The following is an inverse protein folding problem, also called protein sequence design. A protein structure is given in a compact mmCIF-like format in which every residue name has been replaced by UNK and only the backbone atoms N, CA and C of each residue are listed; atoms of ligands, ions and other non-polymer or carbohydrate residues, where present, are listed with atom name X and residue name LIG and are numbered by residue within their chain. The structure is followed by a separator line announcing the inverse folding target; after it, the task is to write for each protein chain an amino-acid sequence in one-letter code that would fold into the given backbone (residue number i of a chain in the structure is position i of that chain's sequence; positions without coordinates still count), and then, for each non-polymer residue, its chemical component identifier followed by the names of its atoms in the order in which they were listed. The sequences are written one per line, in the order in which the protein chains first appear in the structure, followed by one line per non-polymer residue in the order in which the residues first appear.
data_IF_423414054589
#
_entry.id   IF_423414054589
#
_cell.length_a   1.000
_cell.length_b   1.000
_cell.length_c   1.000
_cell.angle_alpha   90.00
_cell.angle_beta   90.00
_cell.angle_gamma   90.00
#
_symmetry.space_group_name_H-M   'P 1'
#
loop_
_entity.id
_entity.type
_entity.pdbx_description
1 polymer ?
#
# COMPACT_ATOMS: atom_id res chain seq x y z
N UNK A 1 -8.30 -18.84 -7.44
CA UNK A 1 -7.49 -18.57 -7.55
C UNK A 1 -6.63 -17.49 -7.07
N UNK A 2 -5.82 -17.74 -5.58
CA UNK A 2 -5.43 -16.49 -5.48
C UNK A 2 -3.70 -16.25 -5.55
N UNK A 3 -3.06 -15.40 -5.83
CA UNK A 3 -1.48 -15.18 -6.32
C UNK A 3 -1.07 -14.21 -5.27
N UNK A 4 0.26 -14.61 -4.36
CA UNK A 4 0.57 -13.58 -3.89
C UNK A 4 1.86 -13.29 -4.37
N UNK A 5 2.44 -12.73 -5.16
CA UNK A 5 3.78 -12.37 -5.64
C UNK A 5 4.23 -11.52 -4.79
N UNK A 6 5.97 -11.66 -4.64
CA UNK A 6 6.74 -10.68 -3.89
C UNK A 6 7.63 -9.77 -5.01
N UNK A 7 8.09 -8.90 -5.18
CA UNK A 7 8.36 -7.93 -6.21
C UNK A 7 9.22 -6.91 -5.26
N UNK A 8 10.71 -7.10 -5.74
CA UNK A 8 11.54 -6.29 -5.64
C UNK A 8 11.33 -4.95 -6.26
N UNK A 9 11.24 -3.94 -5.12
CA UNK A 9 11.20 -2.41 -5.25
C UNK A 9 11.95 -1.98 -5.92
N UNK A 10 13.25 -2.17 -6.34
CA UNK A 10 14.44 -1.43 -6.82
C UNK A 10 14.41 -1.47 -8.56
N UNK A 11 14.06 -3.05 -8.81
CA UNK A 11 14.36 -3.31 -10.34
C UNK A 11 12.84 -3.50 -11.04
N UNK A 12 11.74 -3.77 -9.66
CA UNK A 12 10.21 -4.36 -10.84
C UNK A 12 10.22 -5.94 -10.59
N UNK A 13 11.25 -6.71 -10.80
CA UNK A 13 11.06 -8.26 -10.70
C UNK A 13 10.37 -8.92 -9.90
N UNK A 14 9.81 -9.82 -10.02
CA UNK A 14 9.12 -10.86 -9.11
C UNK A 14 10.35 -11.94 -8.67
N UNK A 15 10.39 -11.78 -7.30
CA UNK A 15 11.61 -12.63 -6.25
C UNK A 15 11.04 -13.71 -5.46
N UNK A 16 9.56 -14.03 -5.57
CA UNK A 16 9.15 -15.13 -4.74
C UNK A 16 7.48 -15.02 -5.22
N UNK A 17 6.71 -16.42 -5.12
CA UNK A 17 5.30 -16.49 -5.55
C UNK A 17 4.80 -17.44 -4.79
N UNK A 18 3.55 -17.57 -4.43
CA UNK A 18 2.33 -18.81 -4.53
C UNK A 18 1.42 -19.05 -4.65
N UNK A 19 0.81 -19.71 -5.14
CA UNK A 19 -0.98 -19.48 -5.66
C UNK A 19 -1.38 -20.67 -4.93
N UNK A 20 -2.31 -20.64 -4.39
CA UNK A 20 -3.88 -21.10 -3.89
C UNK A 20 -5.18 -20.63 -4.16
N UNK A 21 -5.96 -21.78 -3.10
CA UNK A 21 -7.50 -21.38 -3.64
C UNK A 21 -8.16 -20.47 -2.72
N UNK A 22 -7.01 -20.16 -1.31
CA UNK A 22 -7.73 -19.12 -0.60
C UNK A 22 -7.21 -17.98 -0.26
N UNK A 23 -6.93 -16.86 -0.21
CA UNK A 23 -6.09 -15.85 0.21
C UNK A 23 -5.76 -15.71 1.71
N UNK A 24 -4.56 -16.92 1.94
CA UNK A 24 -4.66 -16.60 3.57
C UNK A 24 -3.10 -16.83 3.79
N UNK A 25 -2.34 -16.86 5.15
CA UNK A 25 -1.55 -16.16 5.47
C UNK A 25 -0.17 -17.20 4.97
N UNK A 26 -0.59 -18.50 4.84
CA UNK A 26 0.28 -19.43 4.78
C UNK A 26 0.80 -19.13 3.11
N UNK A 27 -0.30 -18.71 2.23
CA UNK A 27 0.43 -18.51 0.80
C UNK A 27 1.46 -17.00 0.80
N UNK A 28 0.86 -16.04 1.70
CA UNK A 28 1.76 -15.03 2.37
C UNK A 28 3.41 -15.80 2.66
N UNK A 29 3.53 -16.64 3.62
CA UNK A 29 4.48 -17.27 4.46
C UNK A 29 5.49 -17.68 3.31
N UNK A 30 4.72 -18.51 2.34
CA UNK A 30 5.10 -19.18 1.29
C UNK A 30 6.20 -18.53 -0.04
N UNK A 31 5.41 -17.58 -0.05
CA UNK A 31 5.79 -16.47 -1.02
C UNK A 31 7.05 -15.53 -0.33
N UNK A 32 7.22 -15.27 0.71
CA UNK A 32 8.30 -14.43 1.48
C UNK A 32 9.47 -15.57 1.88
N UNK A 33 9.71 -17.20 2.36
CA UNK A 33 10.57 -17.78 2.51
C UNK A 33 11.19 -17.82 0.89
N UNK A 34 10.24 -17.77 -0.49
CA UNK A 34 11.28 -17.57 -1.61
C UNK A 34 11.65 -16.93 -1.92
N UNK A 35 11.41 -16.00 -1.24
CA UNK A 35 12.24 -14.29 -1.36
C UNK A 35 13.24 -14.21 -0.51
N UNK A 36 12.97 -14.40 0.11
CA UNK A 36 14.56 -14.50 1.51
C UNK A 36 15.30 -15.58 0.91
N UNK A 37 14.93 -16.45 0.11
CA UNK A 37 16.06 -17.01 -0.17
C UNK A 37 17.05 -16.99 -1.57
N UNK A 38 16.22 -15.41 -2.09
CA UNK A 38 17.12 -15.09 -2.90
C UNK A 38 18.08 -14.25 -2.70
N UNK A 39 17.58 -13.42 -1.17
CA UNK A 39 18.65 -12.89 -0.58
C UNK A 39 20.04 -13.44 -0.84
N UNK A 40 21.18 -12.68 -0.91
CA UNK A 40 22.52 -12.62 -0.19
C UNK A 40 22.69 -12.86 0.97
N UNK A 41 23.86 -13.08 1.46
CA UNK A 41 24.25 -13.39 3.29
C UNK A 41 24.39 -11.62 3.47
N UNK A 42 23.96 -11.08 4.72
CA UNK A 42 23.98 -9.95 5.10
C UNK A 42 22.91 -8.89 4.74
N UNK A 43 22.31 -9.26 3.30
CA UNK A 43 21.37 -8.24 2.92
C UNK A 43 20.18 -8.28 4.01
N UNK A 44 19.51 -6.99 4.27
CA UNK A 44 18.80 -6.86 5.21
C UNK A 44 17.77 -6.10 4.03
N UNK A 45 16.31 -6.68 4.18
CA UNK A 45 15.21 -6.46 3.06
C UNK A 45 13.90 -6.08 3.96
N UNK A 46 13.52 -5.36 3.92
CA UNK A 46 12.10 -4.54 4.24
C UNK A 46 10.76 -4.72 3.32
N UNK A 47 9.73 -6.15 3.79
CA UNK A 47 8.54 -6.54 3.13
C UNK A 47 7.56 -5.42 3.55
N UNK A 48 6.47 -5.01 2.61
CA UNK A 48 5.30 -4.00 2.49
C UNK A 48 4.45 -4.64 2.10
N UNK A 49 3.27 -4.88 3.10
CA UNK A 49 1.83 -4.99 2.12
C UNK A 49 0.98 -4.08 1.63
N UNK A 50 0.36 -4.08 0.61
CA UNK A 50 -0.53 -2.73 0.47
C UNK A 50 -2.02 -3.74 0.63
N UNK A 51 -2.58 -3.24 1.76
CA UNK A 51 -3.79 -3.30 2.02
C UNK A 51 -4.60 -2.48 0.83
N UNK A 52 -5.47 -2.54 0.21
CA UNK A 52 -6.58 -1.70 -0.10
C UNK A 52 -7.54 -1.25 0.49
N UNK A 53 -7.17 0.32 0.89
CA UNK A 53 -7.99 1.26 1.79
C UNK A 53 -9.34 0.64 0.72
N UNK A 54 -10.31 0.06 1.41
CA UNK A 54 -11.27 0.30 0.99
C UNK A 54 -11.97 1.79 0.68
N UNK A 55 -11.63 2.09 -0.15
CA UNK A 55 -12.52 3.00 -1.20
C UNK A 55 -13.47 3.34 -0.93
N UNK A 56 -14.24 3.69 0.37
CA UNK A 56 -15.71 4.17 0.63
C UNK A 56 -15.56 5.18 -0.19
N UNK A 57 -15.97 5.58 -1.21
CA UNK A 57 -15.95 6.08 -2.61
C UNK A 57 -15.88 7.72 -2.21
N UNK A 58 -14.75 8.40 -2.55
CA UNK A 58 -14.07 9.45 -2.41
C UNK A 58 -15.24 10.06 -2.98
N UNK A 59 -16.67 10.95 -2.20
CA UNK A 59 -17.60 10.94 -2.61
C UNK A 59 -17.41 12.50 -3.68
N UNK A 60 -17.09 12.16 -5.47
CA UNK A 60 -17.00 12.73 -6.47
C UNK A 60 -17.50 14.53 -6.06
N UNK A 61 -16.00 15.70 -5.66
CA UNK A 61 -16.76 16.59 -5.52
C UNK A 61 -17.79 17.34 -6.75
N UNK A 62 -19.02 17.58 -6.01
CA UNK A 62 -20.07 17.47 -6.86
C UNK A 62 -19.73 19.47 -7.44
N UNK A 63 -18.62 19.47 -8.23
CA UNK A 63 -18.51 20.99 -8.84
C UNK A 63 -19.99 21.37 -9.27
N UNK A 64 -20.57 22.58 -8.77
CA UNK A 64 -21.42 23.57 -9.09
C UNK A 64 -20.68 23.75 -10.63
N UNK A 65 -21.20 23.97 -11.96
CA UNK A 65 -21.16 24.59 -13.32
C UNK A 65 -21.61 25.98 -12.58
N UNK A 66 -20.37 26.66 -12.22
CA UNK A 66 -20.65 27.72 -12.23
C UNK A 66 -19.17 28.39 -11.61
N UNK A 67 -18.81 29.06 -12.90
CA UNK A 67 -17.08 29.04 -12.76
C UNK A 67 -16.70 30.25 -11.31
N UNK A 68 -16.23 29.42 -10.41
CA UNK A 68 -15.65 30.49 -9.48
C UNK A 68 -14.09 29.12 -8.97
N UNK A 69 -13.01 29.79 -9.36
CA UNK A 69 -11.76 29.30 -8.82
C UNK A 69 -11.79 28.92 -7.88
N UNK A 70 -11.79 27.35 -7.40
CA UNK A 70 -11.32 26.85 -6.61
C UNK A 70 -9.92 27.03 -6.22
N UNK A 71 -10.05 28.02 -5.16
CA UNK A 71 -9.11 28.20 -4.17
C UNK A 71 -8.66 26.63 -3.52
N UNK A 72 -8.03 25.92 -3.33
CA UNK A 72 -7.40 24.81 -2.57
C UNK A 72 -7.02 25.52 -1.24
N UNK A 73 -7.45 24.55 -0.13
CA UNK A 73 -7.09 25.63 0.70
C UNK A 73 -5.70 25.21 1.18
N UNK A 74 -4.45 26.09 1.61
CA UNK A 74 -3.30 25.82 2.20
C UNK A 74 -3.45 25.34 3.67
N UNK A 75 -2.93 24.63 3.92
CA UNK A 75 -2.72 23.88 5.17
C UNK A 75 -2.88 24.51 6.50
N UNK A 76 -3.94 23.64 7.25
CA UNK A 76 -4.17 24.36 8.80
C UNK A 76 -2.90 24.43 9.90
N UNK A 77 -2.42 25.36 10.54
CA UNK A 77 -1.06 25.22 11.26
C UNK A 77 -2.59 24.67 12.66
N UNK A 78 -1.11 23.95 13.27
CA UNK A 78 -1.48 23.17 14.42
C UNK A 78 -0.75 24.14 15.82
N UNK A 79 -2.03 24.48 16.17
CA UNK A 79 -1.97 25.36 17.65
C UNK A 79 -3.36 24.80 18.44
N UNK A 80 -3.29 24.88 19.85
CA UNK A 80 -3.79 24.53 20.78
C UNK A 80 -4.53 23.47 21.53
N UNK A 81 -3.73 22.37 22.33
CA UNK A 81 -3.85 21.31 23.26
C UNK A 81 -4.80 22.62 24.16
N UNK A 82 -6.27 21.98 24.70
CA UNK A 82 -7.16 23.41 25.17
C UNK A 82 -6.25 23.25 27.03
N UNK A 83 -6.84 24.78 27.41
CA UNK A 83 -6.63 24.64 28.98
C UNK A 83 -7.24 24.29 29.70
N UNK A 84 -6.67 23.44 30.62
CA UNK A 84 -7.77 24.85 32.59
C UNK A 84 -6.96 24.07 33.52
#
# INVERSE_FOLDING_TARGET
VYLSPVVDLFDGKPVGWAVGTSPDARLTESSLEMACATLGEGVSATAKSAERATLSRRRRPRFPAGGATALWPPALPRAAAQGA
#
